data_IF_077434124024
#
_entry.id   IF_077434124024
#
_cell.length_a   1.000
_cell.length_b   1.000
_cell.length_c   1.000
_cell.angle_alpha   90.00
_cell.angle_beta   90.00
_cell.angle_gamma   90.00
#
_symmetry.space_group_name_H-M   'P 1'
#
loop_
_entity.id
_entity.type
_entity.pdbx_description
1 polymer ?
#
# COMPACT_ATOMS: atom_id res chain seq x y z
N UNK A 1 -2.79 -12.74 5.66
CA UNK A 1 -2.23 -13.73 6.67
C UNK A 1 -1.82 -12.93 8.19
N UNK A 2 -2.31 -13.60 9.24
CA UNK A 2 -2.64 -12.70 10.70
C UNK A 2 -0.72 -13.60 11.25
N UNK A 3 -0.85 -12.56 12.56
CA UNK A 3 0.76 -12.77 13.20
C UNK A 3 0.68 -14.13 14.13
N UNK A 4 -0.62 -14.77 14.21
CA UNK A 4 -0.34 -15.89 14.59
C UNK A 4 0.16 -16.95 13.35
N UNK A 5 -0.89 -16.99 12.29
CA UNK A 5 -0.16 -17.90 11.19
C UNK A 5 1.54 -17.78 11.13
N UNK A 6 1.92 -16.36 10.80
CA UNK A 6 3.14 -16.18 10.80
C UNK A 6 3.91 -16.60 11.94
N UNK A 7 3.79 -17.06 12.74
CA UNK A 7 4.56 -17.51 13.82
C UNK A 7 5.11 -19.05 13.56
N UNK A 8 4.02 -19.83 13.35
CA UNK A 8 4.02 -21.25 12.49
C UNK A 8 4.67 -20.67 11.31
N UNK A 9 4.59 -20.29 10.09
CA UNK A 9 5.20 -20.14 8.43
C UNK A 9 6.63 -19.88 9.19
N UNK A 10 6.92 -19.04 10.05
CA UNK A 10 8.19 -18.63 10.19
C UNK A 10 8.80 -19.80 10.75
N UNK A 11 8.53 -20.53 11.67
CA UNK A 11 9.17 -21.30 12.81
C UNK A 11 9.49 -22.93 11.42
N UNK A 12 8.69 -22.96 10.60
CA UNK A 12 8.42 -24.08 9.82
C UNK A 12 9.74 -23.82 8.67
N UNK A 13 9.69 -22.35 7.91
CA UNK A 13 10.64 -22.30 7.08
C UNK A 13 11.81 -21.85 7.39
N UNK A 14 12.33 -21.41 8.53
CA UNK A 14 13.71 -21.26 9.00
C UNK A 14 13.90 -21.84 10.44
N UNK A 15 13.13 -22.51 11.06
CA UNK A 15 13.48 -23.09 11.95
C UNK A 15 13.61 -21.96 13.00
N UNK A 16 13.40 -21.05 13.30
CA UNK A 16 13.03 -20.16 14.45
C UNK A 16 11.77 -19.87 14.69
N UNK A 17 11.24 -19.81 16.07
CA UNK A 17 10.40 -19.18 16.51
C UNK A 17 10.29 -17.92 16.64
N UNK A 18 9.47 -16.93 16.10
CA UNK A 18 8.98 -15.85 16.17
C UNK A 18 7.65 -15.52 16.65
N UNK A 19 7.45 -15.36 18.09
CA UNK A 19 6.19 -14.63 18.75
C UNK A 19 5.30 -13.72 17.64
N UNK A 20 4.03 -14.14 18.13
CA UNK A 20 3.08 -13.05 16.85
C UNK A 20 2.86 -11.75 17.62
N UNK A 21 3.26 -11.39 18.65
CA UNK A 21 3.66 -10.03 19.87
C UNK A 21 4.77 -9.33 19.48
N UNK A 22 6.03 -10.40 19.14
CA UNK A 22 7.59 -9.92 19.03
C UNK A 22 7.13 -8.98 16.85
N UNK A 23 6.60 -10.22 16.47
CA UNK A 23 6.15 -9.50 14.59
C UNK A 23 5.78 -8.37 14.74
N UNK A 24 4.35 -8.37 15.26
CA UNK A 24 3.81 -7.09 15.45
C UNK A 24 5.08 -5.57 16.47
N UNK A 25 5.18 -6.09 16.96
CA UNK A 25 6.39 -4.80 17.17
C UNK A 25 7.52 -4.78 16.35
N UNK A 26 8.33 -5.54 15.96
CA UNK A 26 8.90 -5.48 14.40
C UNK A 26 8.18 -4.53 13.71
N UNK A 27 7.38 -5.29 13.29
CA UNK A 27 6.30 -4.07 12.19
C UNK A 27 6.30 -2.92 12.63
N UNK A 28 5.81 -2.52 13.54
CA UNK A 28 4.88 -1.08 14.25
C UNK A 28 6.87 -0.52 14.08
N UNK A 29 7.71 -0.71 14.74
CA UNK A 29 9.50 0.17 14.92
C UNK A 29 10.17 0.26 13.31
N UNK A 30 9.58 -0.79 12.14
CA UNK A 30 10.23 -0.63 11.09
C UNK A 30 9.64 0.89 10.88
N UNK A 31 10.66 1.73 10.18
CA UNK A 31 10.23 2.86 9.40
C UNK A 31 10.50 2.38 8.09
N UNK A 32 9.53 2.66 6.98
CA UNK A 32 9.91 1.75 5.44
C UNK A 32 10.32 3.49 5.06
N UNK A 33 11.33 3.58 4.32
CA UNK A 33 11.30 4.71 2.89
C UNK A 33 10.76 4.44 2.09
N UNK A 34 10.15 5.86 1.82
CA UNK A 34 9.26 5.87 0.75
C UNK A 34 10.45 5.72 -0.93
N UNK A 35 9.73 4.63 -1.25
CA UNK A 35 10.83 4.62 -2.68
C UNK A 35 10.89 5.57 -3.42
N UNK A 36 11.56 5.99 -4.67
CA UNK A 36 11.40 6.97 -5.44
C UNK A 36 12.24 6.60 -6.93
N UNK A 37 11.73 7.03 -7.88
CA UNK A 37 12.45 6.60 -9.38
C UNK A 37 13.67 7.35 -9.63
N UNK A 38 15.10 6.18 -9.79
CA UNK A 38 16.10 7.09 -9.86
C UNK A 38 15.93 7.24 -11.41
N UNK A 39 16.81 8.26 -11.69
CA UNK A 39 17.65 8.98 -13.26
C UNK A 39 18.00 7.70 -13.87
N UNK A 40 18.45 7.57 -14.90
CA UNK A 40 17.16 8.06 -16.14
C UNK A 40 16.09 7.81 -16.16
N UNK A 41 15.48 7.30 -15.34
CA UNK A 41 14.03 6.27 -15.63
C UNK A 41 13.36 7.47 -14.98
N UNK A 42 11.71 7.31 -15.98
CA UNK A 42 10.68 8.05 -15.80
C UNK A 42 9.52 7.54 -16.15
N UNK A 43 8.49 7.60 -15.17
CA UNK A 43 7.09 7.24 -15.20
C UNK A 43 6.46 7.50 -15.93
N UNK A 44 6.09 6.48 -17.18
CA UNK A 44 5.20 6.57 -18.27
C UNK A 44 3.09 6.54 -17.76
N UNK A 45 3.23 5.32 -17.00
CA UNK A 45 2.41 4.44 -16.09
C UNK A 45 2.13 4.75 -14.99
N UNK A 46 0.77 4.73 -14.47
CA UNK A 46 0.48 4.50 -12.95
C UNK A 46 -0.65 3.83 -12.95
N UNK A 47 -0.82 2.74 -12.30
CA UNK A 47 -1.70 2.24 -12.04
C UNK A 47 -2.67 2.39 -10.67
N UNK A 48 -3.87 2.85 -10.59
CA UNK A 48 -4.53 2.69 -9.11
C UNK A 48 -5.37 2.37 -9.17
N UNK A 49 -5.57 1.44 -7.72
CA UNK A 49 -6.63 0.84 -7.75
C UNK A 49 -6.81 1.05 -5.81
N UNK A 50 -8.81 0.53 -5.53
CA UNK A 50 -9.09 0.56 -4.35
C UNK A 50 -9.35 -0.03 -4.09
N UNK A 51 -9.40 -0.40 -2.87
CA UNK A 51 -10.38 -1.26 -1.63
C UNK A 51 -10.36 -1.02 -0.43
N UNK A 52 -11.43 -1.81 0.08
CA UNK A 52 -12.21 -1.60 1.16
C UNK A 52 -11.79 -3.11 2.34
N UNK A 53 -11.05 -2.02 3.04
CA UNK A 53 -11.06 -3.30 4.77
C UNK A 53 -11.84 -2.95 5.82
N UNK A 54 -12.64 -3.99 6.18
CA UNK A 54 -13.34 -4.26 7.60
C UNK A 54 -12.72 -3.97 8.95
N UNK A 55 -13.06 -2.91 9.24
CA UNK A 55 -12.35 -2.67 10.73
C UNK A 55 -13.50 -3.80 11.53
N UNK A 56 -13.20 -3.94 12.85
CA UNK A 56 -13.69 -4.92 13.93
C UNK A 56 -13.53 -4.08 14.90
N UNK A 57 -14.96 -3.45 15.53
CA UNK A 57 -15.09 -2.71 16.74
C UNK A 57 -15.24 -3.56 18.01
N UNK A 58 -15.40 -2.86 18.96
CA UNK A 58 -15.69 -3.62 20.19
C UNK A 58 -16.67 -4.10 20.09
N UNK A 59 -17.22 -5.24 20.65
CA UNK A 59 -18.37 -5.63 20.62
C UNK A 59 -19.43 -4.98 21.13
N UNK A 60 -20.47 -4.63 20.04
CA UNK A 60 -21.39 -4.22 20.59
C UNK A 60 -21.56 -3.17 19.11
N UNK A 61 -20.73 -2.55 19.05
CA UNK A 61 -20.64 -1.52 18.00
C UNK A 61 -20.66 -2.11 16.61
N UNK A 62 -21.09 -1.15 15.66
CA UNK A 62 -21.20 -2.12 14.15
C UNK A 62 -19.15 -1.92 13.65
N UNK A 63 -19.33 -2.58 12.57
CA UNK A 63 -18.01 -2.62 11.98
C UNK A 63 -18.21 -1.52 11.18
N UNK A 64 -16.66 -1.14 11.13
CA UNK A 64 -16.47 0.03 9.84
C UNK A 64 -15.92 -0.38 8.76
N UNK A 65 -16.10 -0.03 7.61
CA UNK A 65 -15.75 -0.13 6.27
C UNK A 65 -14.75 1.25 5.95
N UNK A 66 -13.41 0.71 5.55
CA UNK A 66 -12.54 1.82 5.39
C UNK A 66 -11.62 1.96 4.02
N UNK A 67 -11.46 2.64 3.37
CA UNK A 67 -10.99 2.62 2.49
C UNK A 67 -8.74 2.70 2.33
N UNK A 68 -8.29 1.66 1.02
CA UNK A 68 -7.49 2.26 0.78
C UNK A 68 -7.17 2.05 -0.45
N UNK A 69 -6.18 2.80 -0.84
CA UNK A 69 -5.73 3.05 -2.46
C UNK A 69 -4.10 3.19 -2.93
N UNK A 70 -4.01 2.41 -3.34
CA UNK A 70 -2.98 1.68 -3.74
C UNK A 70 -2.11 2.13 -5.20
N UNK A 71 -1.00 2.54 -5.67
CA UNK A 71 -0.56 2.89 -7.01
C UNK A 71 0.84 2.30 -7.11
N UNK A 72 0.49 1.73 -8.69
CA UNK A 72 1.89 1.40 -8.94
C UNK A 72 2.61 1.90 -10.05
N UNK A 73 3.52 2.54 -10.08
CA UNK A 73 4.49 2.67 -11.49
C UNK A 73 5.13 1.50 -12.56
N UNK A 74 5.05 2.26 -13.04
CA UNK A 74 5.56 0.98 -14.70
C UNK A 74 6.80 0.77 -14.02
N UNK A 75 7.18 1.47 -13.90
CA UNK A 75 9.12 1.20 -13.48
C UNK A 75 9.27 0.78 -12.06
N UNK A 76 10.76 0.01 -12.25
CA UNK A 76 10.86 -0.60 -11.10
C UNK A 76 10.64 -1.18 -9.94
N UNK A 77 8.96 -2.12 -10.66
CA UNK A 77 8.22 -2.26 -9.72
C UNK A 77 7.83 -1.97 -8.31
N UNK A 78 7.90 -0.19 -8.26
CA UNK A 78 7.68 0.57 -7.52
C UNK A 78 6.06 0.53 -7.22
N UNK A 79 5.65 0.30 -5.88
CA UNK A 79 4.31 0.47 -5.52
C UNK A 79 4.08 0.92 -3.89
N UNK A 80 3.16 1.36 -3.71
CA UNK A 80 2.51 2.25 -2.76
C UNK A 80 1.04 1.90 -2.40
N UNK A 81 1.00 2.24 -1.12
CA UNK A 81 -0.51 2.36 -0.38
C UNK A 81 -0.97 3.09 0.26
N UNK A 82 -2.15 3.99 0.17
CA UNK A 82 -2.37 4.79 1.26
C UNK A 82 -3.73 4.07 1.83
N UNK A 83 -3.44 4.34 3.17
CA UNK A 83 -4.68 4.44 4.28
C UNK A 83 -5.45 5.31 4.39
N UNK A 84 -6.40 5.94 3.87
CA UNK A 84 -7.58 7.17 4.18
C UNK A 84 -6.87 8.22 3.52
N UNK A 85 -5.54 8.53 2.97
CA UNK A 85 -4.97 9.43 2.42
C UNK A 85 -4.46 9.24 1.45
N UNK A 86 -5.83 9.96 0.47
CA UNK A 86 -5.64 10.58 -0.93
C UNK A 86 -4.24 11.53 -1.42
N UNK A 87 -4.11 12.78 -0.24
CA UNK A 87 -3.36 13.64 -0.52
C UNK A 87 -1.75 12.83 -0.14
N UNK A 88 -1.68 12.59 0.44
CA UNK A 88 -0.56 11.80 0.30
C UNK A 88 0.00 10.71 -0.73
N UNK A 89 -0.79 10.45 -1.10
CA UNK A 89 -1.17 9.41 -2.20
C UNK A 89 -0.33 10.24 -3.69
N UNK A 90 -1.03 11.74 -4.10
CA UNK A 90 -0.85 12.17 -4.72
C UNK A 90 0.36 12.97 -4.63
N UNK A 91 0.63 13.35 -3.80
CA UNK A 91 2.01 14.40 -3.35
C UNK A 91 2.94 13.76 -3.65
N UNK A 92 3.37 11.79 -3.53
CA UNK A 92 3.71 10.95 -3.62
C UNK A 92 4.20 10.64 -4.94
N UNK A 93 3.16 10.84 -5.75
CA UNK A 93 3.02 10.51 -7.02
C UNK A 93 3.65 11.53 -8.29
N UNK A 94 2.87 13.01 -7.40
CA UNK A 94 3.94 14.05 -8.38
C UNK A 94 5.10 14.36 -8.13
N UNK A 95 6.12 13.80 -7.05
CA UNK A 95 7.02 13.82 -6.50
C UNK A 95 8.13 12.69 -7.63
N UNK A 96 7.46 12.17 -8.37
CA UNK A 96 8.25 11.28 -9.36
C UNK A 96 8.34 11.88 -10.54
N UNK A 97 9.32 11.19 -11.26
CA UNK A 97 10.35 11.91 -12.57
C UNK A 97 8.56 11.36 -13.79
N UNK A 98 7.66 12.50 -13.66
CA UNK A 98 6.29 11.72 -14.55
C UNK A 98 6.60 12.28 -16.04
N UNK A 99 7.02 11.12 -16.96
CA UNK A 99 6.75 11.73 -18.59
C UNK A 99 5.48 12.37 -19.10
N UNK A 100 5.60 13.30 -19.89
CA UNK A 100 3.93 13.63 -20.86
C UNK A 100 3.77 12.90 -22.07
N UNK A 101 3.03 12.34 -22.33
CA UNK A 101 1.87 12.37 -21.45
C UNK A 101 2.10 11.21 -20.86
N UNK A 102 1.67 10.92 -19.47
CA UNK A 102 0.98 10.32 -18.72
C UNK A 102 -0.17 9.27 -18.76
N UNK A 103 0.22 8.02 -19.28
CA UNK A 103 -0.76 7.02 -19.09
C UNK A 103 -1.45 6.57 -17.39
N UNK A 104 -2.47 6.98 -17.12
CA UNK A 104 -3.26 6.45 -16.10
C UNK A 104 -4.53 5.59 -16.12
N UNK A 105 -4.16 4.30 -15.69
CA UNK A 105 -4.93 3.12 -15.31
C UNK A 105 -5.63 3.41 -14.23
N UNK A 106 -7.05 2.74 -13.79
CA UNK A 106 -7.93 2.80 -12.78
C UNK A 106 -8.76 1.33 -12.66
N UNK A 107 -9.14 1.01 -11.36
CA UNK A 107 -10.46 0.10 -11.50
C UNK A 107 -11.49 0.23 -11.77
N UNK A 108 -11.86 1.40 -12.37
CA UNK A 108 -12.88 1.79 -12.88
C UNK A 108 -13.66 2.46 -12.23
N UNK A 109 -13.67 2.71 -10.62
CA UNK A 109 -14.80 3.16 -10.07
C UNK A 109 -14.61 4.60 -9.64
N UNK A 110 -15.39 5.40 -9.56
CA UNK A 110 -15.55 6.59 -9.45
C UNK A 110 -14.38 7.42 -8.17
N UNK A 111 -14.66 6.64 -7.37
CA UNK A 111 -13.03 7.01 -6.39
C UNK A 111 -11.91 7.23 -6.66
N UNK A 112 -11.35 5.91 -8.02
CA UNK A 112 -10.33 6.17 -8.64
C UNK A 112 -10.09 7.43 -9.43
N UNK A 113 -10.89 7.32 -10.49
CA UNK A 113 -10.92 8.04 -11.61
C UNK A 113 -10.85 9.70 -10.96
N UNK A 114 -11.66 9.76 -10.00
CA UNK A 114 -11.87 11.61 -9.52
C UNK A 114 -10.39 11.70 -8.64
N UNK A 115 -9.45 11.03 -8.90
CA UNK A 115 -8.08 11.18 -7.95
C UNK A 115 -7.00 11.26 -9.44
N UNK A 116 -7.44 11.20 -10.97
CA UNK A 116 -6.58 11.32 -11.49
C UNK A 116 -7.37 12.67 -12.61
N UNK A 117 -8.08 13.06 -12.10
CA UNK A 117 -8.95 14.11 -13.15
C UNK A 117 -8.37 15.66 -12.82
#
# INVERSE_FOLDING_TARGET
MSYAHATEDVALLTGVRVSAKTQQRLVQRQTFTQPTVQPPDAVNQVSLDGGQMRFVTPKGEPSEWKQYKAVRLDTDGIGMAWFQDNGALLNWVQDQPLQSPLYCIGDGHPGIWNLLS
#
